data_IF_229605509777
#
_entry.id   IF_229605509777
#
_cell.length_a   1.000
_cell.length_b   1.000
_cell.length_c   1.000
_cell.angle_alpha   90.00
_cell.angle_beta   90.00
_cell.angle_gamma   90.00
#
_symmetry.space_group_name_H-M   'P 1'
#
loop_
_entity.id
_entity.type
_entity.pdbx_description
1 polymer ?
#
# COMPACT_ATOMS: atom_id res chain seq x y z
N UNK A 1 31.52 -5.24 -7.25
CA UNK A 1 30.07 -5.99 -6.78
C UNK A 1 29.09 -5.20 -7.29
N UNK A 2 28.38 -5.35 -8.12
CA UNK A 2 27.59 -4.51 -9.04
C UNK A 2 25.50 -4.62 -7.97
N UNK A 3 25.91 -2.88 -7.59
CA UNK A 3 24.73 -3.23 -6.71
C UNK A 3 23.63 -2.58 -7.15
N UNK A 4 23.27 -4.06 -7.67
CA UNK A 4 22.12 -4.63 -8.94
C UNK A 4 20.96 -4.96 -7.77
N UNK A 5 20.32 -3.84 -7.31
CA UNK A 5 19.29 -4.14 -6.29
C UNK A 5 18.20 -5.19 -6.84
N UNK A 6 17.62 -5.95 -6.21
CA UNK A 6 17.12 -7.26 -6.74
C UNK A 6 15.33 -6.63 -7.65
N UNK A 7 15.50 -5.06 -6.23
CA UNK A 7 14.05 -4.58 -6.87
C UNK A 7 14.26 -3.13 -7.97
N UNK A 8 15.80 -3.01 -8.78
CA UNK A 8 15.89 -1.90 -9.08
C UNK A 8 14.42 -1.70 -10.41
N UNK A 9 14.35 -0.83 -10.77
CA UNK A 9 13.54 -0.31 -11.64
C UNK A 9 12.36 -0.60 -11.36
N UNK A 10 11.76 -1.05 -9.83
CA UNK A 10 10.57 -0.67 -9.80
C UNK A 10 9.51 0.37 -9.68
N UNK A 11 10.50 1.64 -8.56
CA UNK A 11 9.70 2.87 -8.85
C UNK A 11 9.36 3.56 -10.12
N UNK A 12 10.49 3.48 -11.49
CA UNK A 12 10.03 4.05 -12.74
C UNK A 12 8.62 3.44 -13.72
N UNK A 13 8.81 1.96 -12.72
CA UNK A 13 7.58 1.45 -13.66
C UNK A 13 6.07 1.29 -12.59
N UNK A 14 6.47 1.89 -11.25
CA UNK A 14 4.98 2.32 -10.64
C UNK A 14 4.93 3.96 -11.24
N UNK A 15 6.04 4.35 -11.50
CA UNK A 15 5.69 5.76 -12.23
C UNK A 15 4.96 5.94 -13.93
N UNK A 16 5.16 5.19 -14.15
CA UNK A 16 4.85 4.84 -16.08
C UNK A 16 3.30 4.19 -15.44
N UNK A 17 3.27 3.70 -14.59
CA UNK A 17 1.48 3.21 -14.16
C UNK A 17 0.66 3.83 -14.27
N UNK A 18 1.19 5.79 -13.31
CA UNK A 18 0.41 6.41 -12.88
C UNK A 18 0.61 6.56 -11.67
N UNK A 19 1.55 5.73 -10.62
CA UNK A 19 1.72 6.11 -9.40
C UNK A 19 2.64 6.87 -8.99
N UNK A 20 2.18 7.72 -8.06
CA UNK A 20 3.11 9.03 -7.65
C UNK A 20 3.99 8.35 -6.10
N UNK A 21 4.60 7.93 -6.40
CA UNK A 21 5.88 6.92 -5.69
C UNK A 21 6.49 8.34 -5.09
N UNK A 22 6.62 8.79 -3.82
CA UNK A 22 7.11 9.27 -2.71
C UNK A 22 8.22 9.01 -2.69
N UNK A 23 8.23 7.80 -1.96
CA UNK A 23 9.44 7.26 -1.67
C UNK A 23 9.52 5.73 -1.64
N UNK A 24 10.33 5.06 -1.86
CA UNK A 24 11.00 3.48 -2.64
C UNK A 24 12.18 3.11 -1.50
N UNK A 25 12.39 2.23 -0.80
CA UNK A 25 13.47 1.08 0.01
C UNK A 25 13.12 -0.17 -0.83
N UNK A 26 14.27 -0.64 -1.21
CA UNK A 26 14.52 -1.41 -2.29
C UNK A 26 15.04 -2.59 -1.89
N UNK A 27 14.94 -2.82 -0.18
CA UNK A 27 15.09 -4.37 0.20
C UNK A 27 13.97 -4.98 0.05
N UNK A 28 13.97 -6.14 1.85
CA UNK A 28 13.47 -7.45 1.71
C UNK A 28 12.69 -7.20 3.22
N UNK A 29 11.66 -6.48 3.50
CA UNK A 29 10.46 -6.07 2.42
C UNK A 29 10.99 -5.00 1.72
N UNK A 30 10.25 -4.93 0.20
CA UNK A 30 10.55 -3.45 -0.70
C UNK A 30 8.87 -2.88 -0.03
N UNK A 31 9.66 -1.64 0.29
CA UNK A 31 8.60 -0.35 0.99
C UNK A 31 8.43 0.19 0.48
N UNK A 32 7.31 0.70 -0.23
CA UNK A 32 7.42 1.93 -1.35
C UNK A 32 6.02 2.90 -0.31
N UNK A 33 6.27 3.96 -0.62
CA UNK A 33 5.07 4.86 -0.46
C UNK A 33 4.72 5.79 -1.40
N UNK A 34 3.25 5.72 -1.85
CA UNK A 34 2.67 6.65 -3.01
C UNK A 34 1.69 7.72 -2.37
N UNK A 35 1.55 8.59 -3.01
CA UNK A 35 0.62 9.21 -2.74
C UNK A 35 -0.63 9.66 -3.79
N UNK A 36 -1.83 8.73 -2.65
CA UNK A 36 -2.92 8.89 -3.92
C UNK A 36 -3.51 10.15 -4.71
N UNK A 37 -3.51 9.73 -6.02
CA UNK A 37 -4.66 11.14 -6.65
C UNK A 37 -6.07 11.26 -6.33
N UNK A 38 -6.40 10.23 -5.72
CA UNK A 38 -8.28 10.12 -5.32
C UNK A 38 -8.72 11.19 -3.80
N UNK A 39 -9.67 12.27 -4.53
CA UNK A 39 -10.30 12.73 -3.07
C UNK A 39 -11.03 11.37 -1.94
N UNK A 40 -10.20 11.77 -0.96
CA UNK A 40 -11.36 10.68 -0.04
C UNK A 40 -9.79 9.99 0.82
N UNK A 41 -10.78 10.24 1.99
CA UNK A 41 -10.60 9.36 3.62
C UNK A 41 -9.76 7.46 3.70
N UNK A 42 -9.71 7.19 2.33
CA UNK A 42 -9.90 6.06 2.47
C UNK A 42 -8.85 5.57 0.72
N UNK A 43 -8.18 4.30 1.41
CA UNK A 43 -7.14 4.47 -0.31
C UNK A 43 -8.12 3.25 -1.57
N UNK A 44 -8.20 4.13 -2.31
CA UNK A 44 -8.55 3.70 -3.30
C UNK A 44 -8.15 2.32 -4.20
N UNK A 45 -9.20 1.39 -4.11
CA UNK A 45 -8.64 0.06 -4.59
C UNK A 45 -8.32 0.37 -6.11
N UNK A 46 -9.17 0.55 -6.79
CA UNK A 46 -8.37 0.90 -8.44
C UNK A 46 -6.67 1.31 -8.65
N UNK A 47 -6.25 2.13 -7.20
CA UNK A 47 -4.93 2.74 -7.04
C UNK A 47 -3.94 1.80 -7.22
N UNK A 48 -4.41 0.94 -5.91
CA UNK A 48 -3.78 -0.35 -5.46
C UNK A 48 -3.64 -1.49 -7.04
N UNK A 49 -4.78 -1.84 -8.10
CA UNK A 49 -4.73 -2.28 -8.82
C UNK A 49 -3.48 -1.75 -10.14
N UNK A 50 -3.48 -0.47 -9.93
CA UNK A 50 -2.28 -0.21 -11.07
C UNK A 50 -0.87 -0.62 -10.73
N UNK A 51 -0.97 -0.10 -8.88
CA UNK A 51 0.50 -0.31 -8.68
C UNK A 51 0.77 -1.77 -8.70
N UNK A 52 -0.10 -2.71 -8.61
CA UNK A 52 -0.38 -4.36 -8.60
C UNK A 52 -0.22 -4.84 -10.31
N UNK A 53 -0.66 -3.81 -10.89
CA UNK A 53 -0.34 -4.58 -12.54
C UNK A 53 0.94 -4.25 -12.97
N UNK A 54 1.42 -3.33 -12.28
CA UNK A 54 3.44 -2.35 -12.54
C UNK A 54 3.80 -3.73 -12.27
N UNK A 55 3.66 -3.90 -10.77
CA UNK A 55 4.64 -5.29 -10.15
C UNK A 55 4.68 -6.30 -11.24
N UNK A 56 3.25 -7.28 -11.41
CA UNK A 56 3.22 -8.02 -12.00
C UNK A 56 3.90 -7.96 -13.33
N UNK A 57 3.80 -6.98 -14.32
CA UNK A 57 4.33 -7.06 -15.48
C UNK A 57 5.66 -7.14 -15.53
N UNK A 58 6.13 -6.71 -14.68
CA UNK A 58 7.72 -6.22 -14.47
C UNK A 58 8.01 -7.83 -13.88
N UNK A 59 7.52 -8.74 -13.06
CA UNK A 59 7.44 -9.71 -12.45
C UNK A 59 7.43 -11.15 -14.34
N UNK A 60 6.42 -11.03 -14.72
CA UNK A 60 6.60 -11.72 -15.63
C UNK A 60 7.32 -11.44 -16.99
N UNK A 61 8.13 -10.20 -16.69
CA UNK A 61 9.08 -9.99 -17.67
C UNK A 61 10.74 -10.39 -17.23
N UNK A 62 10.33 -10.88 -16.04
CA UNK A 62 11.86 -11.87 -14.85
C UNK A 62 12.51 -9.96 -15.10
N UNK A 63 11.71 -8.58 -15.17
CA UNK A 63 12.52 -7.93 -14.38
C UNK A 63 12.85 -7.40 -13.25
N UNK A 64 12.66 -8.16 -12.31
CA UNK A 64 12.82 -8.16 -10.83
C UNK A 64 12.75 -9.26 -10.24
N UNK A 65 12.84 -9.29 -9.42
CA UNK A 65 12.78 -10.92 -8.41
C UNK A 65 11.88 -10.22 -6.95
N UNK A 66 10.27 -10.60 -6.86
CA UNK A 66 9.47 -10.57 -6.07
C UNK A 66 9.68 -10.53 -4.79
N UNK A 67 9.81 -9.81 -4.17
CA UNK A 67 10.02 -9.68 -2.50
C UNK A 67 8.74 -9.21 -1.96
N UNK A 68 8.64 -9.54 -0.38
CA UNK A 68 7.21 -8.72 0.34
C UNK A 68 7.18 -7.48 0.08
N UNK A 69 6.01 -6.81 -0.36
CA UNK A 69 6.19 -5.53 -0.47
C UNK A 69 4.77 -5.30 0.33
N UNK A 70 5.50 -3.95 0.81
CA UNK A 70 4.72 -3.52 2.22
C UNK A 70 4.33 -1.83 1.81
N UNK A 71 3.31 -1.57 1.31
CA UNK A 71 2.95 -0.03 0.65
C UNK A 71 2.44 0.91 1.51
N UNK A 72 2.74 1.56 1.37
CA UNK A 72 1.84 2.80 2.13
C UNK A 72 1.54 4.52 1.64
N UNK A 73 -0.17 4.26 1.34
CA UNK A 73 -1.08 5.48 0.82
C UNK A 73 -0.91 6.54 1.46
N UNK A 74 -0.38 7.68 1.19
CA UNK A 74 -0.44 9.07 1.79
C UNK A 74 -1.33 9.63 1.04
N UNK A 75 -2.23 11.04 1.80
CA UNK A 75 -2.99 12.09 0.79
C UNK A 75 -2.07 13.12 0.89
N UNK A 76 -0.60 13.30 1.24
CA UNK A 76 0.41 14.22 1.63
C UNK A 76 1.77 13.39 2.63
N UNK A 77 2.45 14.27 2.13
CA UNK A 77 3.65 13.62 2.81
C UNK A 77 3.51 13.87 4.59
N UNK A 78 3.32 12.76 4.97
CA UNK A 78 2.79 12.36 6.76
C UNK A 78 1.50 12.50 6.72
N UNK A 79 0.71 12.60 5.91
CA UNK A 79 -0.77 12.01 5.92
C UNK A 79 -1.05 10.75 5.78
N UNK A 80 -0.72 9.24 6.41
CA UNK A 80 -1.12 8.48 5.87
C UNK A 80 -2.60 8.10 6.02
N UNK A 81 -2.92 6.76 4.79
CA UNK A 81 -4.64 6.96 4.70
C UNK A 81 -4.72 5.38 5.22
N UNK A 82 -3.68 4.85 4.58
CA UNK A 82 -3.36 3.17 4.92
C UNK A 82 -2.36 2.36 4.12
N UNK A 83 -2.74 0.77 4.11
CA UNK A 83 -1.15 0.12 3.93
C UNK A 83 -1.65 -0.82 3.47
N UNK A 84 -0.95 -1.87 2.50
CA UNK A 84 -1.44 -2.87 2.04
C UNK A 84 -0.12 -3.72 1.79
N UNK A 85 -0.38 -5.13 1.85
CA UNK A 85 0.98 -6.05 1.84
C UNK A 85 0.71 -6.57 0.28
N UNK A 86 1.90 -7.32 -0.04
CA UNK A 86 2.02 -8.22 -0.93
C UNK A 86 2.65 -9.57 -1.11
N UNK A 87 2.36 -10.78 -0.74
CA UNK A 87 3.94 -11.64 -0.50
C UNK A 87 4.45 -12.22 -1.42
N UNK A 88 5.58 -12.76 -1.79
CA UNK A 88 6.58 -13.11 -2.94
C UNK A 88 5.35 -14.88 -3.40
N UNK A 89 4.91 -15.16 -2.03
CA UNK A 89 4.70 -16.34 -2.53
C UNK A 89 3.19 -16.18 -3.48
N UNK A 90 2.71 -15.07 -3.43
CA UNK A 90 1.60 -14.83 -4.24
C UNK A 90 1.76 -14.71 -5.67
N UNK A 91 2.94 -14.01 -5.71
CA UNK A 91 3.84 -13.80 -7.10
C UNK A 91 4.24 -15.20 -7.58
N UNK A 92 5.07 -15.61 -6.46
CA UNK A 92 5.35 -16.94 -7.37
C UNK A 92 3.92 -18.05 -7.91
N UNK A 93 3.05 -17.69 -7.20
CA UNK A 93 1.57 -18.82 -7.62
C UNK A 93 1.06 -18.23 -8.77
N UNK A 94 0.98 -16.53 -9.03
CA UNK A 94 0.85 -16.40 -9.89
C UNK A 94 2.07 -16.41 -11.41
N UNK A 95 3.34 -16.32 -11.38
CA UNK A 95 3.90 -16.79 -12.70
C UNK A 95 4.01 -18.21 -12.43
N UNK A 96 3.81 -19.34 -11.73
CA UNK A 96 3.54 -20.51 -12.14
C UNK A 96 1.90 -20.96 -12.55
N UNK A 97 1.24 -19.51 -13.12
CA UNK A 97 -0.26 -20.20 -13.73
C UNK A 97 -1.16 -20.86 -12.32
N UNK A 98 -0.37 -21.02 -11.09
CA UNK A 98 -1.58 -21.69 -9.41
C UNK A 98 -2.38 -20.86 -9.20
N UNK A 99 -2.27 -19.15 -9.22
CA UNK A 99 -2.97 -18.18 -8.93
C UNK A 99 -3.50 -17.29 -10.07
N UNK A 100 -4.68 -16.78 -10.28
CA UNK A 100 -5.25 -15.88 -11.25
C UNK A 100 -5.02 -14.83 -10.67
N UNK A 101 -4.33 -13.34 -11.25
CA UNK A 101 -4.28 -12.16 -11.44
C UNK A 101 -5.58 -11.72 -10.36
N UNK A 102 -6.64 -11.97 -10.78
CA UNK A 102 -7.98 -11.52 -9.29
C UNK A 102 -7.69 -12.11 -8.26
N UNK A 103 -7.37 -13.24 -7.70
CA UNK A 103 -7.30 -13.89 -6.78
C UNK A 103 -6.19 -13.04 -6.35
N UNK A 104 -4.71 -12.81 -6.63
CA UNK A 104 -3.80 -12.31 -6.73
C UNK A 104 -4.49 -11.17 -5.74
N UNK A 105 -4.52 -10.21 -6.61
CA UNK A 105 -5.29 -8.79 -6.24
C UNK A 105 -6.37 -8.51 -5.02
N UNK A 106 -7.24 -9.79 -4.87
CA UNK A 106 -8.26 -9.96 -3.95
C UNK A 106 -6.89 -10.39 -2.17
N UNK A 107 -5.94 -11.15 -2.37
CA UNK A 107 -5.53 -11.65 -1.16
C UNK A 107 -4.91 -9.99 -1.01
N UNK A 108 -4.07 -9.40 -1.57
CA UNK A 108 -3.34 -8.27 -1.19
C UNK A 108 -4.82 -7.04 -0.79
N UNK A 109 -5.99 -6.95 -1.40
CA UNK A 109 -7.04 -6.31 -0.87
C UNK A 109 -7.52 -6.59 0.60
N UNK A 110 -7.20 -7.89 0.80
CA UNK A 110 -7.94 -8.06 2.21
C UNK A 110 -6.61 -8.24 3.19
N UNK A 111 -5.27 -7.86 2.99
CA UNK A 111 -4.33 -6.87 3.76
C UNK A 111 -4.60 -5.34 4.12
N UNK A 112 -5.51 -4.65 3.72
CA UNK A 112 -5.50 -3.01 3.20
C UNK A 112 -5.83 -2.80 4.68
N UNK A 113 -5.07 -1.73 5.12
CA UNK A 113 -5.76 -1.72 6.23
C UNK A 113 -6.01 -0.08 5.98
N UNK A 114 -6.54 0.65 7.11
CA UNK A 114 -7.42 2.20 6.76
C UNK A 114 -6.56 3.13 8.10
N UNK A 115 -6.15 4.18 8.33
CA UNK A 115 -5.45 4.95 9.21
C UNK A 115 -7.31 6.01 9.63
N UNK A 116 -7.55 4.61 10.74
CA UNK A 116 -8.92 4.80 10.98
C UNK A 116 -9.58 3.57 11.95
N UNK A 117 -9.37 2.83 11.22
CA UNK A 117 -9.75 1.35 11.64
C UNK A 117 -9.15 1.06 12.85
N UNK A 118 -8.11 1.12 13.25
CA UNK A 118 -7.40 0.68 14.25
C UNK A 118 -7.30 1.92 15.48
N UNK A 119 -8.37 2.86 16.00
CA UNK A 119 -8.69 3.11 17.24
C UNK A 119 -9.28 4.60 17.13
N UNK A 120 -10.51 4.72 17.38
CA UNK A 120 -11.16 5.80 17.88
C UNK A 120 -12.38 5.29 19.23
N UNK A 121 -12.27 4.17 19.44
CA UNK A 121 -12.82 3.97 20.67
C UNK A 121 -11.77 4.23 22.10
N UNK A 122 -12.59 5.25 22.74
CA UNK A 122 -11.67 5.77 23.56
C UNK A 122 -11.02 7.27 23.38
N UNK A 123 -11.86 7.83 23.14
CA UNK A 123 -11.34 9.73 24.08
C UNK A 123 -12.95 10.65 23.81
N UNK A 124 -13.85 10.21 24.26
CA UNK A 124 -15.03 10.99 24.67
C UNK A 124 -15.74 10.61 26.14
N UNK A 125 -14.79 10.70 27.24
CA UNK A 125 -15.35 10.09 28.31
C UNK A 125 -14.54 11.40 29.45
N UNK A 126 -15.24 12.37 29.03
CA UNK A 126 -15.07 13.59 29.99
C UNK A 126 -16.28 14.47 30.37
N UNK A 127 -17.04 14.62 30.98
CA UNK A 127 -17.36 15.11 32.42
C UNK A 127 -17.01 16.77 31.84
N UNK A 128 -17.73 17.80 32.81
CA UNK A 128 -18.58 17.43 33.54
C UNK A 128 -19.77 18.37 33.17
N UNK A 129 -21.02 18.05 34.30
CA UNK A 129 -22.01 18.73 34.24
C UNK A 129 -21.56 20.01 35.83
N UNK A 130 -21.44 20.95 35.13
CA UNK A 130 -21.33 22.31 36.02
C UNK A 130 -22.50 22.88 36.08
N UNK A 131 -23.55 23.02 37.24
CA UNK A 131 -24.38 24.16 37.43
C UNK A 131 -24.03 24.69 37.42
N UNK A 132 -24.21 26.17 37.01
CA UNK A 132 -24.69 27.69 37.44
C UNK A 132 -25.74 27.96 37.09
N UNK A 133 -26.93 28.14 38.13
CA UNK A 133 -27.84 28.84 39.00
C UNK A 133 -27.02 30.24 39.33
N UNK A 134 -27.75 31.13 38.68
CA UNK A 134 -27.41 32.43 39.21
C UNK A 134 -28.86 33.30 38.74
N UNK A 135 -29.02 34.07 40.11
CA UNK A 135 -30.56 34.51 40.49
C UNK A 135 -31.57 35.41 39.95
#
# INVERSE_FOLDING_TARGET
>A
MSDDEPTSGVEPALRSYGISVESIDAGDPLEVTYMTAFPGREVHRREIGRALNALIDRAEADAWDPVRVEATVIRSPGDPLGTWTAEPAWFEGLLADDLTETEFSTRVLETLTHVGDGGDADADADGEIEEDRTP
#
